data_IF_062986892216
#
_entry.id   IF_062986892216
#
_cell.length_a   1.000
_cell.length_b   1.000
_cell.length_c   1.000
_cell.angle_alpha   90.00
_cell.angle_beta   90.00
_cell.angle_gamma   90.00
#
_symmetry.space_group_name_H-M   'P 1'
#
loop_
_entity.id
_entity.type
_entity.pdbx_description
1 polymer ?
#
# COMPACT_ATOMS: atom_id res chain seq x y z
N UNK A 1 15.50 -16.16 -5.08
CA UNK A 1 14.72 -16.39 -6.32
C UNK A 1 13.55 -17.33 -5.89
N UNK A 2 12.27 -16.64 -6.23
CA UNK A 2 11.42 -18.07 -6.19
C UNK A 2 11.08 -18.59 -7.28
N UNK A 3 10.93 -19.68 -7.21
CA UNK A 3 10.15 -20.96 -7.53
C UNK A 3 8.91 -20.36 -8.77
N UNK A 4 9.18 -20.87 -9.83
CA UNK A 4 8.02 -20.32 -10.90
C UNK A 4 6.64 -21.10 -10.23
N UNK A 5 6.79 -22.20 -9.90
CA UNK A 5 5.83 -23.30 -9.22
C UNK A 5 4.74 -22.39 -8.37
N UNK A 6 5.65 -21.88 -8.00
CA UNK A 6 4.65 -20.88 -6.46
C UNK A 6 3.78 -19.98 -6.89
N UNK A 7 4.52 -19.05 -8.32
CA UNK A 7 3.27 -17.97 -9.28
C UNK A 7 2.50 -18.45 -9.75
N UNK A 8 2.40 -20.11 -10.53
CA UNK A 8 1.15 -20.24 -11.08
C UNK A 8 0.59 -21.06 -10.42
N UNK A 9 0.47 -21.49 -9.01
CA UNK A 9 -0.57 -21.75 -8.37
C UNK A 9 -1.59 -20.25 -7.49
N UNK A 10 -0.40 -18.95 -7.22
CA UNK A 10 -1.57 -17.91 -7.14
C UNK A 10 -2.42 -17.40 -8.77
N UNK A 11 -1.67 -17.45 -9.42
CA UNK A 11 -2.67 -17.12 -10.66
C UNK A 11 -3.99 -18.06 -11.05
N UNK A 12 -3.88 -19.63 -10.67
CA UNK A 12 -4.43 -20.45 -10.94
C UNK A 12 -5.99 -20.09 -10.06
N UNK A 13 -5.54 -19.73 -8.82
CA UNK A 13 -6.29 -19.89 -7.64
C UNK A 13 -7.21 -18.45 -7.69
N UNK A 14 -6.34 -17.40 -8.11
CA UNK A 14 -7.41 -16.16 -8.69
C UNK A 14 -8.73 -16.57 -9.70
N UNK A 15 -8.64 -17.14 -10.69
CA UNK A 15 -8.89 -17.89 -11.44
C UNK A 15 -10.01 -18.90 -11.20
N UNK A 16 -10.02 -19.46 -9.97
CA UNK A 16 -11.15 -20.52 -9.89
C UNK A 16 -11.94 -19.92 -9.07
N UNK A 17 -11.86 -18.56 -8.15
CA UNK A 17 -12.46 -18.07 -7.50
C UNK A 17 -13.58 -17.11 -8.34
N UNK A 18 -12.91 -16.85 -9.30
CA UNK A 18 -13.61 -16.05 -10.41
C UNK A 18 -14.72 -16.79 -10.61
N UNK A 19 -14.68 -18.39 -10.67
CA UNK A 19 -15.59 -19.35 -11.54
C UNK A 19 -16.64 -19.77 -10.41
N UNK A 20 -16.62 -19.72 -9.01
CA UNK A 20 -17.44 -19.96 -7.73
C UNK A 20 -18.53 -18.71 -8.01
N UNK A 21 -17.81 -17.55 -8.13
CA UNK A 21 -18.84 -16.36 -7.80
C UNK A 21 -19.82 -16.17 -8.68
N UNK A 22 -19.44 -16.88 -10.50
CA UNK A 22 -20.87 -17.30 -11.09
C UNK A 22 -21.65 -17.73 -10.73
N UNK A 23 -21.48 -18.65 -10.18
CA UNK A 23 -22.48 -19.73 -9.88
C UNK A 23 -23.34 -19.54 -8.93
N UNK A 24 -23.05 -18.53 -7.56
CA UNK A 24 -23.61 -18.11 -7.02
C UNK A 24 -24.73 -16.87 -7.39
N UNK A 25 -23.72 -16.05 -8.19
CA UNK A 25 -25.00 -14.80 -9.07
C UNK A 25 -26.09 -15.85 -9.76
N UNK A 26 -25.90 -16.77 -10.58
CA UNK A 26 -26.91 -17.51 -11.67
C UNK A 26 -28.09 -17.89 -10.47
N UNK A 27 -27.78 -18.45 -9.65
CA UNK A 27 -28.41 -19.04 -8.61
C UNK A 27 -29.55 -17.89 -7.77
N UNK A 28 -28.74 -16.96 -7.87
CA UNK A 28 -30.02 -15.90 -6.80
C UNK A 28 -30.76 -15.54 -7.64
N UNK A 29 -30.10 -15.18 -8.92
CA UNK A 29 -31.32 -14.47 -10.23
C UNK A 29 -32.60 -15.69 -10.27
N UNK A 30 -32.31 -16.67 -10.51
CA UNK A 30 -33.34 -17.70 -10.57
C UNK A 30 -34.47 -18.04 -9.42
N UNK A 31 -34.43 -16.68 -8.29
CA UNK A 31 -35.12 -17.18 -6.93
C UNK A 31 -36.15 -15.74 -7.04
N UNK A 32 -35.48 -14.82 -8.00
CA UNK A 32 -36.63 -13.71 -7.64
C UNK A 32 -37.94 -13.13 -8.44
N UNK A 33 -39.11 -13.07 -7.54
CA UNK A 33 -40.34 -12.79 -7.83
C UNK A 33 -41.01 -11.53 -9.25
N UNK A 34 -39.93 -10.46 -9.00
CA UNK A 34 -39.82 -9.74 -9.83
C UNK A 34 -39.68 -9.26 -10.96
N UNK A 35 -41.01 -9.56 -12.33
CA UNK A 35 -40.59 -9.43 -13.28
C UNK A 35 -40.03 -8.20 -13.82
N UNK A 36 -39.39 -7.55 -13.69
CA UNK A 36 -39.00 -6.66 -14.46
C UNK A 36 -37.80 -6.50 -15.31
N UNK A 37 -37.66 -6.38 -16.79
CA UNK A 37 -37.02 -6.56 -17.72
C UNK A 37 -35.95 -5.92 -17.76
N UNK A 38 -34.54 -5.55 -17.25
CA UNK A 38 -33.76 -5.12 -17.45
C UNK A 38 -33.18 -5.15 -18.81
N UNK A 39 -33.35 -4.07 -20.03
CA UNK A 39 -33.08 -3.78 -20.72
C UNK A 39 -31.59 -4.63 -20.88
N UNK A 40 -31.40 -6.31 -21.93
CA UNK A 40 -30.49 -7.30 -22.13
C UNK A 40 -28.94 -6.15 -22.83
N UNK A 41 -28.36 -5.00 -21.79
CA UNK A 41 -27.40 -5.11 -21.57
C UNK A 41 -26.17 -5.82 -21.67
N UNK A 42 -25.35 -6.36 -22.52
CA UNK A 42 -24.31 -7.58 -22.71
C UNK A 42 -23.05 -6.48 -21.70
N UNK A 43 -23.22 -6.26 -20.32
CA UNK A 43 -21.72 -6.05 -19.72
C UNK A 43 -20.56 -6.89 -20.42
N UNK A 44 -19.66 -5.70 -21.10
CA UNK A 44 -18.53 -6.73 -21.48
C UNK A 44 -18.21 -7.25 -20.09
N UNK A 45 -17.88 -8.40 -20.39
CA UNK A 45 -17.01 -9.18 -19.24
C UNK A 45 -15.86 -8.34 -18.77
N UNK A 46 -15.86 -7.61 -17.75
CA UNK A 46 -14.20 -6.65 -17.62
C UNK A 46 -13.00 -7.78 -17.24
N UNK A 47 -12.40 -8.35 -18.35
CA UNK A 47 -11.25 -9.04 -17.95
C UNK A 47 -10.55 -8.04 -16.93
N UNK A 48 -9.63 -8.52 -16.13
CA UNK A 48 -8.99 -7.94 -15.53
C UNK A 48 -7.51 -8.27 -15.57
N UNK A 49 -6.68 -7.46 -15.95
CA UNK A 49 -5.05 -7.55 -16.69
C UNK A 49 -4.19 -7.71 -14.89
N UNK A 50 -4.59 -9.08 -14.18
CA UNK A 50 -3.34 -9.30 -13.15
C UNK A 50 -2.09 -8.75 -13.04
N UNK A 51 -1.37 -9.10 -14.27
CA UNK A 51 -0.18 -9.35 -14.77
C UNK A 51 0.37 -7.96 -14.59
N UNK A 52 -0.39 -6.80 -15.34
CA UNK A 52 -0.03 -5.69 -15.66
C UNK A 52 -0.36 -4.70 -14.13
N UNK A 53 -1.38 -5.25 -13.33
CA UNK A 53 -1.52 -4.68 -12.17
C UNK A 53 -0.62 -4.84 -11.31
N UNK A 54 -0.17 -5.81 -11.26
CA UNK A 54 0.88 -6.78 -10.66
C UNK A 54 2.61 -5.95 -10.60
N UNK A 55 2.76 -5.72 -12.12
CA UNK A 55 3.96 -4.42 -12.59
C UNK A 55 3.45 -3.29 -11.94
N UNK A 56 2.53 -2.53 -12.49
CA UNK A 56 2.41 -1.25 -11.58
C UNK A 56 2.49 -0.94 -10.33
N UNK A 57 1.91 -1.80 -9.27
CA UNK A 57 2.00 -2.23 -7.92
C UNK A 57 3.37 -2.34 -7.56
N UNK A 58 4.41 -3.26 -8.21
CA UNK A 58 5.74 -3.70 -7.89
C UNK A 58 6.45 -2.43 -7.86
N UNK A 59 6.26 -1.41 -9.16
CA UNK A 59 6.79 -0.38 -9.41
C UNK A 59 6.98 0.81 -8.43
N UNK A 60 5.60 0.98 -8.21
CA UNK A 60 4.99 2.34 -6.85
C UNK A 60 5.57 2.11 -6.05
N UNK A 61 5.02 0.04 -5.32
CA UNK A 61 5.79 0.01 -4.12
C UNK A 61 6.91 0.03 -3.92
N UNK A 62 8.09 -0.05 -5.13
CA UNK A 62 9.77 -0.31 -4.82
C UNK A 62 10.20 1.46 -4.73
N UNK A 63 9.46 2.19 -4.65
CA UNK A 63 9.63 3.68 -4.76
C UNK A 63 9.21 4.31 -3.63
N UNK A 64 8.24 3.35 -2.53
CA UNK A 64 7.63 3.28 -1.70
C UNK A 64 6.25 4.55 -1.32
N UNK A 65 5.74 4.20 -2.29
CA UNK A 65 4.38 4.56 -2.50
C UNK A 65 3.46 3.60 -2.95
N UNK A 66 2.43 3.53 -2.20
CA UNK A 66 1.47 1.85 -1.53
C UNK A 66 0.09 2.72 -2.09
N UNK A 67 -0.74 1.81 -2.56
CA UNK A 67 -2.11 2.07 -2.37
C UNK A 67 -2.90 2.12 -1.05
N UNK A 68 -3.77 3.93 -0.87
CA UNK A 68 -4.65 3.95 0.22
C UNK A 68 -5.68 4.07 -0.26
N UNK A 69 -6.64 4.57 0.40
CA UNK A 69 -7.76 4.17 0.33
C UNK A 69 -8.46 5.93 -0.27
N UNK A 70 -7.74 6.54 -0.31
CA UNK A 70 -7.89 8.26 -0.83
C UNK A 70 -7.43 7.85 -2.47
N UNK A 71 -7.08 7.33 -3.07
CA UNK A 71 -6.28 7.30 -4.09
C UNK A 71 -6.79 6.63 -5.19
N UNK A 72 -7.48 6.99 -6.04
CA UNK A 72 -8.60 6.68 -7.23
C UNK A 72 -7.49 5.66 -8.01
N UNK A 73 -8.67 3.95 -7.92
CA UNK A 73 -7.85 2.95 -8.53
C UNK A 73 -7.10 3.59 -10.47
N UNK A 74 -7.47 4.51 -10.96
CA UNK A 74 -7.34 4.90 -12.69
C UNK A 74 -6.01 6.25 -11.96
N UNK A 75 -6.13 6.55 -10.99
CA UNK A 75 -4.96 7.40 -10.41
C UNK A 75 -3.42 6.09 -10.45
N UNK A 76 -3.93 5.14 -9.71
CA UNK A 76 -2.50 4.20 -9.34
C UNK A 76 -2.15 3.52 -10.39
N UNK A 77 -3.26 3.17 -11.18
CA UNK A 77 -3.28 2.07 -12.00
C UNK A 77 -3.05 2.12 -13.46
N UNK A 78 -1.87 3.94 -13.97
CA UNK A 78 -1.88 4.06 -15.06
C UNK A 78 -0.44 3.36 -15.32
N UNK A 79 -0.63 3.30 -16.98
CA UNK A 79 0.35 2.25 -17.54
C UNK A 79 1.47 3.50 -17.57
N UNK A 80 1.65 4.51 -17.65
CA UNK A 80 2.45 5.54 -17.86
C UNK A 80 3.44 5.08 -16.71
N UNK A 81 3.23 4.88 -15.57
CA UNK A 81 3.93 4.72 -14.27
C UNK A 81 4.85 3.58 -14.65
N UNK A 82 4.67 2.52 -15.83
CA UNK A 82 5.27 0.98 -15.63
C UNK A 82 6.84 1.45 -16.32
N UNK A 83 7.37 2.39 -16.95
CA UNK A 83 8.52 2.68 -17.28
C UNK A 83 9.03 4.04 -16.73
N UNK A 84 8.10 4.62 -15.46
CA UNK A 84 8.32 5.81 -15.12
C UNK A 84 9.82 5.68 -14.48
N UNK A 85 10.42 6.43 -14.04
CA UNK A 85 11.63 6.41 -13.29
C UNK A 85 11.20 7.21 -11.95
N UNK A 86 12.13 6.74 -10.93
CA UNK A 86 11.84 6.81 -9.49
C UNK A 86 11.29 9.01 -9.60
N UNK A 87 11.81 9.65 -9.70
CA UNK A 87 11.84 11.00 -9.84
C UNK A 87 9.92 11.61 -10.29
N UNK A 88 9.64 10.91 -11.39
CA UNK A 88 8.69 10.49 -12.30
C UNK A 88 7.61 10.00 -11.65
N UNK A 89 7.50 9.22 -10.69
CA UNK A 89 6.38 8.66 -9.62
C UNK A 89 6.48 9.55 -8.25
N UNK A 90 7.71 9.83 -7.27
CA UNK A 90 7.70 10.54 -6.89
C UNK A 90 6.88 11.88 -6.56
N UNK A 91 7.63 12.83 -8.28
CA UNK A 91 6.57 13.52 -8.56
C UNK A 91 4.79 13.71 -9.41
N UNK A 92 4.62 12.35 -9.37
CA UNK A 92 2.88 11.97 -9.46
C UNK A 92 2.30 12.19 -8.45
N UNK A 93 3.15 10.57 -7.39
CA UNK A 93 2.16 10.99 -5.80
C UNK A 93 2.46 12.24 -5.31
N UNK A 94 3.23 13.08 -5.61
CA UNK A 94 4.00 14.69 -4.54
C UNK A 94 2.53 15.40 -5.36
N UNK A 95 2.41 14.83 -6.48
CA UNK A 95 1.69 16.35 -7.09
C UNK A 95 -0.19 16.03 -7.03
N UNK A 96 -0.43 14.75 -6.49
CA UNK A 96 -1.53 13.67 -5.89
C UNK A 96 -2.03 14.58 -4.97
N UNK A 97 -1.26 14.42 -3.79
CA UNK A 97 -1.35 14.71 -2.53
C UNK A 97 -0.92 16.65 -2.15
N UNK A 98 -0.48 17.38 -3.08
CA UNK A 98 -0.59 19.12 -2.78
C UNK A 98 -1.22 19.56 -3.58
N UNK A 99 -2.06 19.06 -4.61
CA UNK A 99 -3.43 19.47 -4.93
C UNK A 99 -4.05 19.96 -4.29
N UNK A 100 -5.00 20.87 -4.92
CA UNK A 100 -6.48 21.58 -4.27
C UNK A 100 -5.86 21.87 -2.57
N UNK A 101 -4.78 22.89 -2.42
CA UNK A 101 -4.31 22.96 -0.98
C UNK A 101 -3.97 21.75 -0.09
N UNK A 102 -3.84 20.88 -0.63
CA UNK A 102 -3.53 19.85 0.49
C UNK A 102 -4.41 18.91 0.81
N UNK A 103 -5.75 19.23 -0.04
CA UNK A 103 -6.74 18.68 0.86
C UNK A 103 -6.62 17.01 0.44
N UNK A 104 -6.44 16.19 -0.45
CA UNK A 104 -6.29 14.79 0.14
C UNK A 104 -5.28 14.44 0.40
N UNK A 105 -3.84 15.19 1.33
CA UNK A 105 -2.93 14.66 2.23
C UNK A 105 -4.20 15.57 3.74
N UNK A 106 -4.67 16.22 3.67
CA UNK A 106 -5.37 16.57 5.14
C UNK A 106 -6.46 15.65 5.45
N UNK A 107 -6.93 15.25 4.18
CA UNK A 107 -8.17 13.86 4.33
C UNK A 107 -7.25 12.90 4.77
N UNK A 108 -6.18 12.39 3.88
CA UNK A 108 -5.63 11.15 4.84
C UNK A 108 -4.67 11.34 6.44
N UNK A 109 -4.35 12.90 6.39
CA UNK A 109 -4.18 12.90 7.99
C UNK A 109 -5.23 12.66 8.65
N UNK A 110 -6.88 12.45 8.48
CA UNK A 110 -7.86 12.53 9.71
C UNK A 110 -7.76 11.15 9.97
N UNK A 111 -7.67 10.24 8.70
CA UNK A 111 -8.10 9.24 8.19
C UNK A 111 -7.10 8.29 8.97
N UNK A 112 -6.00 8.37 9.55
CA UNK A 112 -4.56 8.00 10.26
C UNK A 112 -5.54 8.90 11.31
N UNK A 113 -5.36 9.39 11.94
CA UNK A 113 -6.14 9.85 13.72
C UNK A 113 -7.16 8.91 13.71
N UNK A 114 -8.34 9.06 12.77
CA UNK A 114 -9.14 8.35 13.52
C UNK A 114 -8.77 6.55 13.84
N UNK A 115 -7.91 5.66 13.50
CA UNK A 115 -7.76 4.49 13.16
C UNK A 115 -6.53 4.01 14.24
N UNK A 116 -5.65 4.88 14.21
CA UNK A 116 -4.45 4.79 14.59
C UNK A 116 -4.77 4.41 16.07
N UNK A 117 -3.93 3.42 16.81
CA UNK A 117 -3.72 3.46 18.25
C UNK A 117 -3.65 4.65 18.99
N UNK A 118 -4.20 4.60 19.89
CA UNK A 118 -4.50 6.25 20.85
C UNK A 118 -3.20 6.81 21.93
N UNK A 119 -2.08 5.54 21.60
CA UNK A 119 -0.91 5.84 22.21
C UNK A 119 0.17 6.63 21.29
N UNK A 120 -0.07 6.87 19.91
CA UNK A 120 0.93 7.09 18.87
C UNK A 120 -0.18 9.03 18.67
N UNK A 121 -1.19 9.45 18.91
CA UNK A 121 -1.97 10.21 18.22
C UNK A 121 -1.22 11.60 18.63
N UNK A 122 -1.23 11.74 20.02
CA UNK A 122 -0.01 12.70 20.43
C UNK A 122 1.54 13.13 19.68
N UNK A 123 1.69 11.94 19.68
CA UNK A 123 3.20 12.15 18.68
C UNK A 123 3.11 12.10 17.13
N UNK A 124 1.90 11.51 16.65
CA UNK A 124 1.46 11.82 15.39
C UNK A 124 1.42 13.35 14.85
N UNK A 125 0.26 14.05 16.22
CA UNK A 125 -0.03 15.65 15.80
C UNK A 125 1.48 16.66 15.82
N UNK A 126 2.31 16.12 16.22
CA UNK A 126 3.17 16.67 16.56
C UNK A 126 4.26 16.24 15.36
N UNK A 127 4.10 15.11 14.61
CA UNK A 127 4.68 14.90 12.90
C UNK A 127 4.13 15.68 12.45
N UNK A 128 2.79 15.66 11.63
CA UNK A 128 2.02 16.22 11.07
C UNK A 128 1.76 17.90 11.17
N UNK A 129 2.14 18.45 12.32
CA UNK A 129 2.42 19.99 12.75
C UNK A 129 3.80 20.20 12.09
N UNK A 130 4.70 19.21 11.96
CA UNK A 130 6.13 19.40 11.98
C UNK A 130 6.47 19.31 10.14
N UNK A 131 5.51 18.59 9.72
CA UNK A 131 5.67 18.09 8.16
C UNK A 131 4.62 19.62 7.18
N UNK A 132 3.92 20.33 7.80
CA UNK A 132 3.07 21.34 7.75
C UNK A 132 4.40 22.56 7.31
N UNK A 133 4.68 22.86 9.19
CA UNK A 133 5.99 23.46 8.65
C UNK A 133 7.27 23.10 7.86
N UNK A 134 7.16 22.13 6.97
CA UNK A 134 8.43 22.19 6.43
C UNK A 134 9.44 21.67 7.38
N UNK A 135 9.87 21.29 8.42
CA UNK A 135 10.62 20.63 9.48
C UNK A 135 10.03 18.76 9.56
N UNK A 136 10.38 18.29 8.00
CA UNK A 136 10.13 16.96 7.71
C UNK A 136 11.14 15.76 8.62
N UNK A 137 12.33 16.59 8.41
CA UNK A 137 13.57 15.96 8.93
C UNK A 137 13.75 14.95 10.04
N UNK A 138 13.21 15.41 11.22
CA UNK A 138 12.97 15.08 12.62
C UNK A 138 11.61 13.89 12.70
N UNK A 139 11.25 14.11 11.80
CA UNK A 139 9.55 12.94 11.54
C UNK A 139 10.02 12.18 10.99
N UNK A 140 10.73 11.43 10.20
CA UNK A 140 11.19 10.39 8.84
C UNK A 140 11.40 9.67 10.03
N UNK A 141 12.69 9.59 10.90
CA UNK A 141 12.48 8.29 12.04
C UNK A 141 11.44 8.13 12.97
N UNK A 142 10.59 9.07 13.73
CA UNK A 142 9.75 8.87 14.39
C UNK A 142 8.25 8.23 13.50
N UNK A 143 8.16 8.32 12.19
CA UNK A 143 7.40 7.86 11.01
C UNK A 143 7.28 6.16 10.84
N UNK A 144 8.74 6.32 10.71
CA UNK A 144 9.31 4.52 10.64
C UNK A 144 9.08 3.54 11.96
N UNK A 145 9.37 4.11 13.10
CA UNK A 145 9.12 3.61 14.04
C UNK A 145 7.67 3.30 14.59
N UNK A 146 6.52 4.08 13.72
CA UNK A 146 5.38 4.27 14.19
C UNK A 146 4.57 3.07 13.29
N UNK A 147 4.87 3.03 11.83
CA UNK A 147 4.68 2.65 10.65
C UNK A 147 5.22 1.13 11.33
N UNK A 148 6.19 0.88 12.01
CA UNK A 148 6.63 -0.89 12.44
C UNK A 148 6.25 -1.06 13.87
N UNK A 149 5.55 -0.63 14.34
CA UNK A 149 4.83 -0.77 15.67
C UNK A 149 3.35 -1.04 15.10
N UNK A 150 2.60 -0.36 14.38
CA UNK A 150 1.71 -0.52 13.95
C UNK A 150 1.19 -2.06 12.94
N UNK A 151 2.64 -1.94 12.16
CA UNK A 151 2.48 -3.51 11.51
C UNK A 151 2.75 -4.60 11.99
N UNK A 152 3.26 -4.27 13.13
CA UNK A 152 3.76 -5.39 14.27
C UNK A 152 2.74 -5.60 14.96
N UNK A 153 1.58 -4.53 15.38
CA UNK A 153 0.27 -4.75 16.13
C UNK A 153 -0.63 -5.99 15.10
N UNK A 154 -0.61 -5.18 13.89
CA UNK A 154 -1.69 -5.95 12.77
C UNK A 154 -1.08 -7.49 12.67
N UNK A 155 -0.27 -8.06 12.77
CA UNK A 155 0.34 -9.72 12.50
C UNK A 155 0.19 -10.16 13.60
N UNK A 156 0.25 -9.81 14.93
CA UNK A 156 0.40 -9.83 15.88
C UNK A 156 1.57 -10.89 16.24
N UNK A 157 3.01 -9.72 16.29
CA UNK A 157 4.26 -10.59 15.63
C UNK A 157 5.25 -9.77 16.32
N UNK A 158 5.97 -10.20 17.18
CA UNK A 158 7.59 -9.79 17.07
C UNK A 158 8.39 -9.74 16.19
N UNK A 159 7.95 -10.49 15.17
CA UNK A 159 8.77 -10.78 13.74
C UNK A 159 8.81 -9.68 12.84
N UNK A 160 10.59 -9.61 12.98
CA UNK A 160 11.06 -8.38 12.02
C UNK A 160 11.58 -8.89 10.83
N UNK A 161 11.16 -7.97 9.82
CA UNK A 161 11.63 -8.23 8.49
C UNK A 161 11.41 -9.45 7.44
N UNK A 162 11.41 -10.48 6.94
CA UNK A 162 11.33 -11.42 6.44
C UNK A 162 10.09 -11.78 6.60
N UNK A 163 10.25 -12.07 7.91
CA UNK A 163 9.11 -13.24 8.52
C UNK A 163 7.52 -12.28 8.40
N UNK A 164 8.01 -11.33 9.21
CA UNK A 164 6.81 -10.55 8.99
C UNK A 164 5.40 -10.43 7.27
N UNK A 165 6.97 -10.48 6.30
CA UNK A 165 6.54 -10.47 4.87
C UNK A 165 5.93 -11.63 4.20
N UNK A 166 6.21 -12.49 4.68
CA UNK A 166 5.55 -14.35 4.61
C UNK A 166 4.17 -14.35 5.82
N UNK A 167 4.12 -13.63 6.23
CA UNK A 167 2.63 -13.87 7.04
C UNK A 167 1.58 -12.42 6.51
N UNK A 168 1.94 -11.64 5.90
CA UNK A 168 1.63 -10.92 4.86
C UNK A 168 0.68 -11.27 4.05
N UNK A 169 1.61 -12.50 3.07
CA UNK A 169 1.50 -13.27 2.04
C UNK A 169 0.18 -13.85 2.43
N UNK A 170 -0.10 -14.78 3.61
CA UNK A 170 -0.51 -15.95 4.01
C UNK A 170 -1.54 -15.43 3.66
N UNK A 171 -2.16 -14.12 4.68
CA UNK A 171 -3.41 -13.63 4.62
C UNK A 171 -4.11 -13.27 3.80
N UNK A 172 -3.40 -13.15 2.77
CA UNK A 172 -4.02 -12.45 1.35
C UNK A 172 -4.58 -13.13 0.65
N UNK A 173 -4.72 -14.78 0.92
CA UNK A 173 -5.37 -15.86 0.13
C UNK A 173 -6.28 -15.63 0.24
N UNK A 174 -7.31 -15.73 1.50
CA UNK A 174 -8.92 -15.50 1.92
C UNK A 174 -9.27 -13.80 1.98
N UNK A 175 -9.04 -13.07 1.45
CA UNK A 175 -9.93 -12.22 0.84
C UNK A 175 -10.12 -12.04 -0.55
N UNK A 176 -11.53 -11.88 -0.44
CA UNK A 176 -12.46 -11.76 -1.53
C UNK A 176 -12.46 -10.20 -2.42
N UNK A 177 -11.99 -9.50 -1.48
CA UNK A 177 -12.49 -8.32 -2.08
C UNK A 177 -11.13 -7.59 -2.92
N UNK A 178 -10.81 -7.49 -4.19
CA UNK A 178 -10.02 -7.38 -4.80
C UNK A 178 -9.00 -6.09 -4.39
N UNK A 179 -9.80 -5.13 -4.03
CA UNK A 179 -9.23 -3.84 -3.69
C UNK A 179 -7.87 -4.05 -2.54
N UNK A 180 -8.90 -4.72 -1.51
CA UNK A 180 -8.08 -5.54 -0.31
C UNK A 180 -6.84 -5.90 -0.62
N UNK A 181 -7.20 -7.08 -2.03
CA UNK A 181 -5.82 -7.83 -1.66
C UNK A 181 -4.68 -7.01 -2.22
N UNK A 182 -5.29 -5.92 -3.70
CA UNK A 182 -4.13 -5.32 -4.10
C UNK A 182 -3.49 -3.69 -2.97
N UNK A 183 -4.18 -3.62 -1.94
CA UNK A 183 -3.87 -2.57 -1.13
C UNK A 183 -2.91 -3.77 -0.23
N UNK A 184 -2.83 -4.58 0.50
CA UNK A 184 -2.27 -5.28 1.03
C UNK A 184 -0.58 -6.18 0.30
N UNK A 185 -0.89 -6.26 -0.73
CA UNK A 185 0.10 -6.48 -2.07
C UNK A 185 1.16 -5.71 -2.30
N UNK A 186 0.56 -4.24 -2.04
CA UNK A 186 1.31 -2.74 -2.52
C UNK A 186 2.07 -2.60 -1.04
N UNK A 187 1.47 -3.03 0.25
CA UNK A 187 2.13 -2.80 1.51
C UNK A 187 3.13 -3.79 1.75
N UNK A 188 3.26 -5.12 1.17
CA UNK A 188 4.04 -6.18 1.84
C UNK A 188 5.26 -5.70 0.44
N UNK A 189 5.49 -5.38 -0.70
CA UNK A 189 6.22 -5.28 -1.52
C UNK A 189 6.68 -4.20 -1.18
N UNK A 190 6.14 -2.68 -1.30
CA UNK A 190 7.03 -1.87 0.23
C UNK A 190 7.63 -2.12 1.57
N UNK A 191 7.15 -3.01 2.27
CA UNK A 191 7.43 -4.09 3.51
C UNK A 191 9.21 -4.33 3.07
N UNK A 192 8.98 -5.20 2.13
CA UNK A 192 10.18 -5.78 1.29
C UNK A 192 11.17 -5.07 1.08
N UNK A 193 10.84 -4.06 0.18
CA UNK A 193 12.30 -3.61 -0.48
C UNK A 193 12.50 -1.98 0.64
N UNK A 194 12.20 -1.47 1.60
CA UNK A 194 11.97 -0.55 1.96
C UNK A 194 12.46 -0.42 3.72
N UNK A 195 11.26 -1.30 4.45
CA UNK A 195 11.19 -1.71 5.81
C UNK A 195 12.38 -2.81 6.32
N UNK A 196 12.53 -3.54 5.47
CA UNK A 196 13.93 -4.71 5.47
C UNK A 196 14.62 -5.24 4.25
N UNK A 197 14.30 -4.28 3.27
CA UNK A 197 15.70 -4.45 2.44
C UNK A 197 17.12 -4.54 3.07
N UNK A 198 17.78 -5.64 3.37
CA UNK A 198 18.87 -5.53 3.69
C UNK A 198 19.91 -4.96 2.73
N UNK A 199 20.89 -3.95 3.74
CA UNK A 199 21.74 -2.96 2.56
C UNK A 199 23.15 -3.25 3.26
N UNK A 200 23.99 -3.88 2.63
CA UNK A 200 25.34 -3.43 3.03
C UNK A 200 25.82 -2.39 3.02
N UNK A 201 27.13 -1.92 4.15
CA UNK A 201 26.91 -0.78 4.51
C UNK A 201 28.32 -0.04 3.52
N UNK A 202 28.74 -0.86 2.98
CA UNK A 202 30.00 -0.17 1.51
C UNK A 202 29.12 0.44 0.46
N UNK A 203 28.20 0.00 0.40
CA UNK A 203 27.31 0.25 -1.40
C UNK A 203 26.84 1.81 -1.18
N UNK A 204 26.64 2.82 -2.38
CA UNK A 204 26.44 3.88 -2.06
C UNK A 204 24.85 4.51 -1.91
N UNK A 205 24.47 5.29 -1.24
CA UNK A 205 23.28 5.35 -1.36
C UNK A 205 21.92 5.62 -1.92
N UNK A 206 21.11 4.72 -1.82
CA UNK A 206 19.97 4.51 -2.71
C UNK A 206 19.25 6.09 -3.04
N UNK A 207 18.85 6.55 -3.90
CA UNK A 207 17.04 6.99 -4.14
C UNK A 207 16.51 7.21 -3.11
N UNK A 208 15.89 6.33 -2.67
CA UNK A 208 14.95 6.00 -1.57
C UNK A 208 15.08 5.89 -0.53
N UNK A 209 14.99 6.50 1.05
CA UNK A 209 15.20 6.05 2.34
C UNK A 209 15.29 4.93 2.76
N UNK A 210 16.21 4.65 3.46
CA UNK A 210 15.99 3.00 3.68
C UNK A 210 15.82 2.68 5.59
N UNK A 211 14.96 2.63 6.45
CA UNK A 211 14.34 2.38 7.26
C UNK A 211 15.62 2.13 8.13
N UNK A 212 16.56 0.98 8.08
CA UNK A 212 17.68 0.50 8.78
C UNK A 212 18.68 1.79 8.45
N UNK A 213 19.24 2.32 7.37
CA UNK A 213 20.18 3.42 7.54
C UNK A 213 19.60 4.62 8.09
N UNK A 214 18.18 5.01 8.18
CA UNK A 214 17.73 6.08 9.31
C UNK A 214 18.10 6.17 10.21
N UNK A 215 17.21 4.25 11.01
CA UNK A 215 17.28 4.36 12.34
C UNK A 215 18.68 4.23 13.39
N UNK A 216 19.78 3.30 12.26
CA UNK A 216 20.88 2.99 12.57
C UNK A 216 22.03 4.78 12.78
N UNK A 217 21.51 5.10 12.41
CA UNK A 217 22.41 6.82 12.18
C UNK A 217 22.94 6.71 10.99
N UNK A 218 22.91 6.04 9.55
CA UNK A 218 24.08 5.77 9.03
C UNK A 218 23.43 6.13 7.13
N UNK A 219 21.80 7.32 7.35
CA UNK A 219 21.91 7.81 6.12
C UNK A 219 22.63 9.31 6.49
N UNK A 220 22.34 9.90 5.61
CA UNK A 220 22.70 11.16 5.30
C UNK A 220 21.12 12.46 5.46
N UNK A 221 20.98 12.97 6.71
CA UNK A 221 19.66 13.28 6.96
C UNK A 221 19.61 15.05 5.76
N UNK A 222 21.07 15.33 4.76
CA UNK A 222 20.92 16.74 3.94
C UNK A 222 20.15 15.84 3.01
N UNK A 223 20.05 14.69 2.60
CA UNK A 223 19.16 13.85 1.18
C UNK A 223 18.21 13.85 2.15
N UNK A 224 17.55 14.47 2.85
CA UNK A 224 16.27 14.00 3.12
C UNK A 224 15.24 15.62 2.73
N UNK A 225 13.96 14.64 2.40
CA UNK A 225 13.18 15.75 1.76
C UNK A 225 12.21 15.62 1.90
N UNK A 226 11.11 16.61 2.42
CA UNK A 226 9.31 16.25 2.21
C UNK A 226 8.70 15.17 1.61
N UNK A 227 9.02 14.81 0.27
CA UNK A 227 8.76 13.43 -0.24
C UNK A 227 8.84 12.44 0.27
N UNK A 228 10.16 12.45 0.84
CA UNK A 228 10.07 11.29 1.57
C UNK A 228 9.34 11.40 3.05
N UNK A 229 9.26 11.98 3.66
CA UNK A 229 8.27 12.14 4.79
C UNK A 229 6.41 12.02 4.56
N UNK A 230 6.30 12.59 3.48
CA UNK A 230 5.13 12.38 3.00
C UNK A 230 4.43 10.77 2.28
N UNK A 231 5.81 10.01 2.16
CA UNK A 231 5.45 8.53 1.20
C UNK A 231 5.45 7.76 2.72
N UNK A 232 6.03 8.20 3.83
CA UNK A 232 5.74 7.58 4.71
C UNK A 232 4.21 7.56 5.52
N UNK A 233 4.08 8.92 5.30
CA UNK A 233 2.28 9.42 5.88
C UNK A 233 1.36 8.36 4.59
N UNK A 234 1.53 8.31 3.31
CA UNK A 234 1.08 7.43 2.59
C UNK A 234 1.59 5.52 3.02
N UNK A 235 2.25 5.17 3.74
CA UNK A 235 2.20 4.09 4.11
C UNK A 235 1.44 3.70 5.40
N UNK A 236 1.55 4.88 6.13
CA UNK A 236 0.78 4.71 7.56
C UNK A 236 -0.85 4.83 7.13
N UNK A 237 -1.06 5.42 6.07
CA UNK A 237 -2.51 5.38 5.76
C UNK A 237 -2.69 4.36 5.13
N UNK A 238 -2.10 2.99 4.35
CA UNK A 238 -2.06 1.91 3.66
C UNK A 238 -1.91 1.10 5.26
N UNK A 239 -1.26 1.11 6.23
CA UNK A 239 -1.12 0.17 7.31
C UNK A 239 -2.32 0.30 8.36
N UNK A 240 -3.23 1.58 8.13
CA UNK A 240 -4.26 1.67 9.09
C UNK A 240 -5.72 1.00 7.84
N UNK A 241 -5.62 1.42 6.52
CA UNK A 241 -6.52 0.84 6.26
C UNK A 241 -6.55 -0.83 5.93
N UNK A 242 -4.89 -1.66 6.29
CA UNK A 242 -5.15 -2.81 6.19
C UNK A 242 -5.67 -3.05 7.87
N UNK A 243 -5.30 -2.88 8.61
CA UNK A 243 -5.79 -2.53 9.99
C UNK A 243 -7.53 -2.31 10.04
N UNK A 244 -7.77 -1.82 9.53
CA UNK A 244 -9.61 -1.94 9.41
C UNK A 244 -9.87 -3.17 8.98
N UNK A 245 -9.36 -3.59 7.54
CA UNK A 245 -9.97 -4.42 7.25
C UNK A 245 -9.99 -6.07 8.01
N UNK A 246 -9.47 -6.19 8.57
CA UNK A 246 -8.74 -7.44 9.48
C UNK A 246 -9.88 -7.28 10.57
N UNK A 247 -10.12 -5.85 11.20
CA UNK A 247 -10.41 -6.20 12.30
C UNK A 247 -12.29 -5.76 12.09
N UNK A 248 -13.10 -5.75 10.79
CA UNK A 248 -14.34 -5.93 10.37
C UNK A 248 -14.52 -7.26 9.84
#
# INVERSE_FOLDING_TARGET
>A
MIPKDIMQEFIAEMNRQGTERKAFINAALSNSIFSFKMPETKFTKIEIDYDRIKKIINQNSRYGWTLTQEIDFSYYFKDELLDSTFNQIDNHFYNFYSQNDWKFYHHTKNLILETIDPKWTELLNECFDSFEQDKYKSIIPTLFSIIEGETAFIYGTTDVGKDLFESMKTETRNIEHEFTKFTIYSLAEFIRWQLFGYQEFSKSRKSVINRNWVLHGRDDPIYWHKVDALRLINILSTVQLVKENQNG
#
